data_IF_389320464674
#
_entry.id   IF_389320464674
#
_cell.length_a   1.000
_cell.length_b   1.000
_cell.length_c   1.000
_cell.angle_alpha   90.00
_cell.angle_beta   90.00
_cell.angle_gamma   90.00
#
_symmetry.space_group_name_H-M   'P 1'
#
loop_
_entity.id
_entity.type
_entity.pdbx_description
1 polymer ?
#
# COMPACT_ATOMS: atom_id res chain seq x y z
N UNK A 1 -26.48 3.11 -34.03
CA UNK A 1 -24.72 3.26 -33.83
C UNK A 1 -24.41 3.15 -32.78
N UNK A 2 -23.22 1.97 -32.54
CA UNK A 2 -22.62 1.56 -31.54
C UNK A 2 -21.27 2.01 -31.72
N UNK A 3 -20.91 3.00 -31.21
CA UNK A 3 -20.07 4.19 -31.07
C UNK A 3 -18.28 2.98 -30.34
N UNK A 4 -17.65 2.72 -31.15
CA UNK A 4 -16.47 1.93 -31.29
C UNK A 4 -15.88 2.72 -30.32
N UNK A 5 -16.02 1.64 -28.49
CA UNK A 5 -15.35 2.93 -27.65
C UNK A 5 -13.88 2.42 -27.89
N UNK A 6 -13.03 3.09 -28.40
CA UNK A 6 -11.35 3.20 -28.45
C UNK A 6 -11.08 2.36 -27.19
N UNK A 7 -10.68 0.93 -27.05
CA UNK A 7 -9.58 0.60 -25.76
C UNK A 7 -9.29 1.37 -25.67
N UNK A 8 -9.31 2.50 -24.52
CA UNK A 8 -8.22 3.37 -24.07
C UNK A 8 -7.53 2.37 -23.17
N UNK A 9 -6.01 2.51 -23.61
CA UNK A 9 -5.42 1.13 -22.70
C UNK A 9 -4.43 2.06 -21.23
N UNK A 10 -4.61 1.26 -19.96
CA UNK A 10 -4.56 2.03 -18.51
C UNK A 10 -3.65 1.37 -17.84
N UNK A 11 -2.73 2.38 -16.99
CA UNK A 11 -1.51 1.83 -16.51
C UNK A 11 -1.67 1.80 -14.90
N UNK A 12 -1.74 1.11 -14.49
CA UNK A 12 -1.66 1.50 -12.90
C UNK A 12 -0.59 1.34 -12.75
N UNK A 13 -0.34 3.15 -11.67
CA UNK A 13 0.82 3.22 -10.63
C UNK A 13 0.81 2.69 -9.31
N UNK A 14 1.86 2.24 -9.06
CA UNK A 14 1.78 2.20 -7.43
C UNK A 14 1.77 3.51 -6.74
N UNK A 15 1.19 3.37 -5.52
CA UNK A 15 1.49 5.17 -4.86
C UNK A 15 3.16 5.41 -4.64
N UNK A 16 3.77 4.65 -4.32
CA UNK A 16 5.07 5.82 -4.15
C UNK A 16 5.55 6.15 -5.72
N UNK A 17 5.04 5.54 -6.55
CA UNK A 17 5.33 6.18 -7.89
C UNK A 17 5.16 7.46 -7.92
N UNK A 18 3.56 7.52 -7.97
CA UNK A 18 2.58 8.48 -7.70
C UNK A 18 2.86 9.68 -6.74
N UNK A 19 3.56 9.47 -5.64
CA UNK A 19 4.21 9.60 -4.52
C UNK A 19 5.35 10.94 -5.07
N UNK A 20 6.56 10.26 -5.29
CA UNK A 20 7.33 10.15 -6.03
C UNK A 20 7.16 11.50 -7.12
N UNK A 21 6.31 10.78 -8.13
CA UNK A 21 6.11 12.26 -9.16
C UNK A 21 5.61 13.69 -8.85
N UNK A 22 4.66 13.44 -7.20
CA UNK A 22 4.06 14.75 -6.96
C UNK A 22 5.36 15.41 -6.22
N UNK A 23 5.81 14.92 -5.83
CA UNK A 23 7.01 15.31 -4.47
C UNK A 23 8.48 16.08 -6.03
N UNK A 24 8.71 15.31 -7.11
CA UNK A 24 9.10 16.51 -8.35
C UNK A 24 8.66 16.78 -9.02
N UNK A 25 7.45 16.99 -9.00
CA UNK A 25 6.59 18.38 -9.94
C UNK A 25 6.42 19.56 -8.86
N UNK A 26 6.43 19.14 -7.76
CA UNK A 26 6.76 20.30 -6.74
C UNK A 26 7.71 20.79 -6.80
N UNK A 27 9.18 20.29 -6.38
CA UNK A 27 10.29 20.93 -6.91
C UNK A 27 10.47 21.68 -8.52
N UNK A 28 9.95 21.29 -9.63
CA UNK A 28 10.11 21.83 -10.42
C UNK A 28 9.29 23.48 -10.89
N UNK A 29 8.29 23.03 -10.05
CA UNK A 29 7.22 24.42 -9.73
C UNK A 29 8.00 25.43 -9.42
N UNK A 30 9.10 25.48 -8.15
CA UNK A 30 9.69 26.41 -7.58
C UNK A 30 10.78 26.93 -8.55
N UNK A 31 10.51 28.20 -8.93
CA UNK A 31 11.30 28.89 -10.05
C UNK A 31 12.97 29.26 -8.75
N UNK A 32 13.77 28.73 -9.91
CA UNK A 32 15.55 29.05 -8.88
C UNK A 32 15.42 30.08 -8.91
N UNK A 33 15.69 30.43 -7.93
CA UNK A 33 16.98 32.04 -7.68
C UNK A 33 17.44 32.19 -7.83
N UNK A 34 17.97 33.53 -8.66
CA UNK A 34 18.12 34.09 -9.67
C UNK A 34 20.04 34.00 -10.01
N UNK A 35 20.64 33.28 -9.61
CA UNK A 35 21.66 32.58 -9.30
C UNK A 35 22.27 31.15 -9.31
N UNK A 36 21.11 30.13 -9.93
CA UNK A 36 21.48 28.90 -10.56
C UNK A 36 21.09 28.86 -11.68
N UNK A 37 22.38 28.46 -12.62
CA UNK A 37 22.46 28.19 -14.57
C UNK A 37 21.03 27.66 -14.50
N UNK A 38 20.05 27.92 -15.51
CA UNK A 38 19.13 27.31 -15.63
C UNK A 38 19.42 26.25 -16.90
N UNK A 39 20.63 26.25 -17.41
CA UNK A 39 21.25 24.66 -17.78
C UNK A 39 21.61 23.51 -17.31
N UNK A 40 21.94 23.87 -15.54
CA UNK A 40 21.88 22.85 -14.56
C UNK A 40 20.64 22.24 -14.02
N UNK A 41 19.40 23.24 -14.60
CA UNK A 41 18.23 22.67 -13.96
C UNK A 41 17.60 21.40 -14.23
N UNK A 42 18.11 20.21 -14.10
CA UNK A 42 18.23 19.08 -13.72
C UNK A 42 17.08 18.16 -14.97
N UNK A 43 17.21 18.05 -15.72
CA UNK A 43 17.34 16.66 -16.46
C UNK A 43 16.59 15.96 -15.95
N UNK A 44 17.24 15.59 -15.07
CA UNK A 44 16.63 14.39 -13.89
C UNK A 44 14.90 14.49 -13.54
N UNK A 45 14.48 15.96 -13.89
CA UNK A 45 13.02 16.46 -13.78
C UNK A 45 12.07 16.30 -15.01
N UNK A 46 13.03 17.05 -16.02
CA UNK A 46 12.55 17.23 -16.80
C UNK A 46 12.23 16.18 -18.24
N UNK A 47 12.60 15.18 -17.70
CA UNK A 47 12.70 14.19 -18.30
C UNK A 47 11.32 13.17 -18.28
N UNK A 48 11.62 12.95 -17.03
CA UNK A 48 9.83 12.44 -16.01
C UNK A 48 8.87 12.93 -16.35
N UNK A 49 8.50 14.08 -16.15
CA UNK A 49 7.27 15.34 -16.67
C UNK A 49 7.15 14.85 -18.13
N UNK A 50 8.10 15.38 -18.97
CA UNK A 50 7.84 15.22 -20.51
C UNK A 50 6.99 13.86 -20.55
N UNK A 51 7.48 12.86 -20.38
CA UNK A 51 7.64 10.95 -20.77
C UNK A 51 6.25 10.90 -19.85
N UNK A 52 5.77 11.60 -18.27
CA UNK A 52 4.38 11.17 -18.02
C UNK A 52 3.40 12.22 -19.07
N UNK A 53 3.56 13.80 -19.64
CA UNK A 53 2.74 14.10 -20.29
C UNK A 53 2.50 13.32 -21.23
N UNK A 54 3.64 12.84 -22.17
CA UNK A 54 3.28 11.77 -23.77
C UNK A 54 2.20 10.25 -23.51
N UNK A 55 2.71 10.35 -21.97
CA UNK A 55 1.60 8.45 -21.56
C UNK A 55 0.18 9.58 -21.34
N UNK A 56 0.40 10.54 -20.66
CA UNK A 56 -1.54 11.22 -20.69
C UNK A 56 -1.50 11.20 -22.06
N UNK A 57 -1.44 11.33 -22.82
CA UNK A 57 -1.84 11.41 -24.34
C UNK A 57 -2.75 10.06 -24.43
N UNK A 58 -2.29 8.98 -25.09
CA UNK A 58 -2.44 7.49 -25.30
C UNK A 58 -3.06 6.97 -23.90
N UNK A 59 -2.86 7.01 -22.06
CA UNK A 59 -3.22 6.28 -21.58
C UNK A 59 -4.14 6.89 -20.13
N UNK A 60 -4.68 6.15 -19.75
CA UNK A 60 -5.56 6.30 -18.34
C UNK A 60 -4.43 5.72 -17.48
N UNK A 61 -4.60 6.90 -16.23
CA UNK A 61 -3.70 6.09 -14.86
C UNK A 61 -5.00 6.13 -13.66
N UNK A 62 -5.56 5.11 -13.58
CA UNK A 62 -7.05 4.66 -12.59
C UNK A 62 -5.62 4.45 -11.26
N UNK A 63 -6.89 5.36 -10.61
CA UNK A 63 -6.39 5.22 -8.86
C UNK A 63 -7.53 3.96 -8.30
N UNK A 64 -7.26 3.37 -6.78
CA UNK A 64 -7.89 2.28 -6.52
C UNK A 64 -8.17 2.69 -4.79
N UNK A 65 -8.83 1.94 -4.49
CA UNK A 65 -8.92 2.45 -2.67
C UNK A 65 -7.81 2.15 -1.94
N UNK A 66 -6.78 1.20 -2.25
CA UNK A 66 -5.57 1.49 -1.57
C UNK A 66 -4.45 2.15 -2.14
N UNK A 67 -4.41 3.09 -3.09
CA UNK A 67 -4.24 4.50 -2.88
C UNK A 67 -4.26 5.59 -2.35
N UNK A 68 -5.95 5.25 -1.65
CA UNK A 68 -6.65 6.45 -1.04
C UNK A 68 -6.53 6.00 0.34
N UNK A 69 -6.55 4.92 0.86
CA UNK A 69 -6.10 3.94 1.76
C UNK A 69 -5.05 4.63 2.85
N UNK A 70 -3.68 4.70 1.66
CA UNK A 70 -2.31 5.04 1.65
C UNK A 70 -2.02 6.54 2.19
N UNK A 71 -3.23 7.30 1.37
CA UNK A 71 -3.10 9.03 1.76
C UNK A 71 -4.08 9.24 2.59
N UNK A 72 -4.89 8.44 3.44
CA UNK A 72 -5.66 8.42 4.90
C UNK A 72 -4.59 8.12 5.86
N UNK A 73 -4.01 7.20 5.70
CA UNK A 73 -2.96 6.77 6.78
C UNK A 73 -2.24 7.98 7.37
N UNK A 74 -2.00 8.92 6.49
CA UNK A 74 -1.63 10.31 6.99
C UNK A 74 -1.96 11.60 8.31
N UNK A 75 -3.18 10.88 8.25
CA UNK A 75 -3.88 11.13 9.18
C UNK A 75 -3.57 10.78 10.75
N UNK A 76 -2.84 9.58 11.05
CA UNK A 76 -2.34 8.97 12.10
C UNK A 76 -0.93 9.23 12.28
N UNK A 77 -0.18 10.07 11.10
CA UNK A 77 1.12 10.06 11.87
C UNK A 77 1.56 10.89 12.61
N UNK A 78 1.51 10.87 13.75
CA UNK A 78 1.69 11.37 15.22
C UNK A 78 3.42 12.50 15.25
N UNK A 79 3.11 12.80 13.44
CA UNK A 79 4.39 14.28 14.25
C UNK A 79 3.49 15.15 13.16
N UNK A 80 2.61 14.85 12.88
CA UNK A 80 2.06 16.14 11.86
C UNK A 80 0.64 16.57 12.83
N UNK A 81 0.58 17.78 12.89
CA UNK A 81 -0.54 18.63 13.29
C UNK A 81 -1.66 18.37 11.88
N UNK A 82 -2.55 18.28 13.16
CA UNK A 82 -4.23 18.15 12.10
C UNK A 82 -4.15 18.85 10.71
N UNK A 83 -3.96 20.14 11.10
CA UNK A 83 -3.97 20.61 9.80
C UNK A 83 -2.84 20.45 8.96
N UNK A 84 -2.35 20.32 9.41
CA UNK A 84 -0.61 19.73 8.38
C UNK A 84 -1.31 18.79 7.47
N UNK A 85 -1.53 17.92 8.44
CA UNK A 85 -2.44 16.08 7.85
C UNK A 85 -3.18 16.07 6.71
N UNK A 86 -4.36 17.88 7.05
CA UNK A 86 -5.40 17.85 6.12
C UNK A 86 -4.76 18.39 4.81
N UNK A 87 -3.88 19.31 4.89
CA UNK A 87 -3.22 19.65 3.63
C UNK A 87 -2.74 19.31 3.28
N UNK A 88 -2.05 18.14 3.57
CA UNK A 88 -0.79 17.18 2.83
C UNK A 88 -1.96 15.82 1.75
N UNK A 89 -3.03 15.83 3.00
CA UNK A 89 -4.12 14.93 1.94
C UNK A 89 -5.08 14.99 0.74
N UNK A 90 -5.19 16.51 1.17
CA UNK A 90 -6.24 17.70 0.49
C UNK A 90 -4.95 17.49 -0.92
N UNK A 91 -4.10 18.02 -0.73
CA UNK A 91 -2.87 18.21 -1.84
C UNK A 91 -2.75 16.54 -2.38
N UNK A 92 -2.68 15.21 -1.96
CA UNK A 92 -2.69 14.10 -2.51
C UNK A 92 -3.66 14.20 -3.08
N UNK A 93 -4.94 14.08 -2.73
CA UNK A 93 -6.61 13.37 -3.91
C UNK A 93 -6.76 14.88 -5.06
N UNK A 94 -6.05 15.83 -4.86
CA UNK A 94 -6.13 16.45 -5.85
C UNK A 94 -4.97 16.31 -7.04
N UNK A 95 -3.86 15.75 -6.59
CA UNK A 95 -2.72 15.02 -7.19
C UNK A 95 -3.25 14.18 -8.13
N UNK A 96 -3.97 12.89 -7.34
CA UNK A 96 -4.47 11.68 -7.57
C UNK A 96 -5.69 11.80 -8.92
N UNK A 97 -6.71 13.22 -8.22
CA UNK A 97 -7.74 13.25 -9.15
C UNK A 97 -6.82 14.05 -10.88
N UNK A 98 -6.28 14.67 -10.40
CA UNK A 98 -5.41 15.37 -11.79
C UNK A 98 -4.31 14.52 -12.69
N UNK A 99 -3.74 13.44 -12.03
CA UNK A 99 -3.23 12.00 -13.05
C UNK A 99 -4.48 11.28 -13.44
N UNK A 100 -5.34 10.66 -12.77
CA UNK A 100 -6.56 9.78 -12.70
C UNK A 100 -7.58 10.43 -13.90
N UNK A 101 -8.15 11.83 -14.12
CA UNK A 101 -9.28 12.47 -14.52
C UNK A 101 -10.17 11.36 -13.63
N UNK A 102 -10.01 10.94 -12.68
CA UNK A 102 -11.13 10.56 -11.92
C UNK A 102 -11.42 9.23 -12.23
N UNK A 103 -10.52 8.23 -12.93
CA UNK A 103 -10.64 6.98 -12.95
C UNK A 103 -10.11 6.13 -12.33
N UNK A 104 -10.87 5.44 -11.83
CA UNK A 104 -11.08 4.36 -10.38
C UNK A 104 -10.99 2.90 -10.95
N UNK A 105 -10.36 2.06 -10.47
CA UNK A 105 -10.24 0.58 -10.20
C UNK A 105 -10.53 0.61 -9.06
N UNK A 106 -12.45 -0.05 -8.78
CA UNK A 106 -13.42 -0.36 -7.94
C UNK A 106 -12.85 -1.83 -7.84
N UNK A 107 -12.54 -2.68 -6.47
CA UNK A 107 -12.89 -4.11 -6.72
C UNK A 107 -14.68 -3.98 -6.21
N UNK A 108 -15.17 -5.45 -6.87
CA UNK A 108 -16.37 -6.02 -6.71
C UNK A 108 -16.35 -7.41 -6.37
N UNK A 109 -17.13 -7.75 -5.86
CA UNK A 109 -17.73 -8.97 -5.36
C UNK A 109 -17.48 -10.08 -7.10
N UNK A 110 -17.43 -9.49 -7.96
CA UNK A 110 -17.06 -10.38 -9.49
C UNK A 110 -16.09 -10.01 -10.62
N UNK A 111 -15.48 -8.71 -10.18
CA UNK A 111 -14.89 -8.39 -10.79
C UNK A 111 -13.73 -6.93 -10.50
N UNK A 112 -12.85 -6.66 -11.26
CA UNK A 112 -12.24 -5.04 -11.05
C UNK A 112 -13.25 -4.25 -11.90
N UNK A 113 -13.24 -3.08 -11.54
CA UNK A 113 -14.59 -2.27 -12.25
C UNK A 113 -13.46 -0.84 -12.79
N UNK A 114 -13.42 -0.46 -13.85
CA UNK A 114 -13.13 0.70 -14.02
C UNK A 114 -13.94 1.80 -14.49
N UNK A 115 -14.37 2.46 -13.14
CA UNK A 115 -15.40 3.72 -13.15
C UNK A 115 -14.70 4.92 -12.96
N UNK A 116 -15.83 5.65 -13.13
CA UNK A 116 -15.39 7.44 -12.72
C UNK A 116 -15.74 7.50 -11.39
N UNK A 117 -15.25 7.71 -10.60
CA UNK A 117 -15.53 8.66 -9.32
C UNK A 117 -14.18 9.81 -8.77
N UNK A 118 -14.97 10.99 -7.83
CA UNK A 118 -13.58 11.88 -7.57
C UNK A 118 -12.76 11.18 -6.42
N UNK A 119 -11.83 11.31 -6.06
CA UNK A 119 -11.09 10.74 -5.19
C UNK A 119 -11.68 11.15 -3.61
N UNK A 120 -12.19 12.07 -3.42
CA UNK A 120 -12.53 12.73 -2.21
C UNK A 120 -13.64 11.60 -1.93
N UNK A 121 -14.50 10.97 -3.03
CA UNK A 121 -15.93 10.18 -2.35
C UNK A 121 -14.75 8.79 -2.06
N UNK A 122 -13.91 8.54 -2.95
CA UNK A 122 -13.71 7.31 -2.35
C UNK A 122 -12.76 7.42 -0.89
N UNK A 123 -12.28 8.30 -0.56
CA UNK A 123 -11.64 8.56 0.68
C UNK A 123 -12.49 8.40 1.60
N UNK A 124 -14.13 9.15 1.42
CA UNK A 124 -15.10 9.24 2.30
C UNK A 124 -15.63 7.38 2.75
N UNK A 125 -15.56 6.66 2.02
CA UNK A 125 -15.60 5.28 2.48
C UNK A 125 -14.62 4.83 2.43
N UNK A 126 -13.16 4.97 2.15
CA UNK A 126 -12.02 4.25 2.77
C UNK A 126 -11.79 4.57 4.20
N UNK A 127 -12.15 6.05 4.61
CA UNK A 127 -12.49 6.58 6.39
C UNK A 127 -13.34 5.82 6.77
N UNK A 128 -14.67 5.31 6.02
CA UNK A 128 -15.54 5.11 6.94
C UNK A 128 -15.29 3.68 7.27
N UNK A 129 -14.46 2.59 6.20
CA UNK A 129 -14.77 1.64 6.56
C UNK A 129 -12.85 0.96 7.14
N UNK A 130 -12.33 2.23 7.17
CA UNK A 130 -11.62 2.76 8.12
C UNK A 130 -11.21 1.68 9.59
N UNK A 131 -11.66 2.35 10.49
CA UNK A 131 -11.51 1.66 11.61
C UNK A 131 -11.37 0.10 11.83
N UNK A 132 -12.07 -0.65 10.68
CA UNK A 132 -12.08 -2.20 10.56
C UNK A 132 -11.01 -2.86 10.10
N UNK A 133 -9.80 -1.47 9.57
CA UNK A 133 -8.38 -2.21 9.37
C UNK A 133 -7.50 -2.15 10.20
N UNK A 134 -7.92 -1.15 11.08
CA UNK A 134 -7.20 -1.30 12.46
C UNK A 134 -6.76 -2.66 13.10
N UNK A 135 -8.09 -3.46 13.28
CA UNK A 135 -7.55 -4.77 13.96
C UNK A 135 -7.11 -5.64 12.69
N UNK A 136 -7.31 -5.55 11.97
CA UNK A 136 -6.63 -6.10 10.26
C UNK A 136 -4.42 -5.60 10.91
N UNK A 137 -4.42 -4.69 10.86
CA UNK A 137 -3.05 -4.02 10.96
C UNK A 137 -2.62 -5.14 12.23
N UNK A 138 -3.26 -4.90 13.48
CA UNK A 138 -3.27 -5.07 14.85
C UNK A 138 -2.57 -6.64 14.89
N UNK A 139 -3.53 -7.47 13.79
CA UNK A 139 -3.51 -8.85 13.85
C UNK A 139 -2.04 -9.14 13.03
N UNK A 140 -2.13 -8.05 11.60
CA UNK A 140 -0.45 -8.39 10.76
C UNK A 140 0.82 -8.26 12.10
N UNK A 141 0.97 -7.10 12.90
CA UNK A 141 1.83 -6.88 13.53
C UNK A 141 2.10 -8.19 14.63
N UNK A 142 1.01 -8.43 15.75
CA UNK A 142 0.85 -9.72 16.00
C UNK A 142 1.67 -11.46 15.40
N UNK A 143 1.10 -11.48 14.24
CA UNK A 143 1.65 -12.64 12.90
C UNK A 143 2.93 -12.32 13.39
N UNK A 144 3.53 -11.44 12.79
CA UNK A 144 4.92 -10.75 12.48
C UNK A 144 5.95 -10.95 13.73
N UNK A 145 5.05 -10.59 15.11
CA UNK A 145 6.06 -10.58 16.48
C UNK A 145 6.35 -12.06 16.41
N UNK A 146 5.55 -13.50 16.03
CA UNK A 146 5.88 -14.70 16.58
C UNK A 146 7.42 -15.00 15.59
N UNK A 147 7.57 -14.19 14.54
CA UNK A 147 8.57 -14.82 13.68
C UNK A 147 10.17 -14.66 14.68
N UNK A 148 10.17 -13.73 15.51
CA UNK A 148 11.78 -13.64 16.22
C UNK A 148 11.01 -13.19 17.82
N UNK A 149 11.98 -13.87 18.50
CA UNK A 149 11.80 -13.59 19.85
C UNK A 149 12.05 -12.00 20.27
N UNK A 150 12.93 -10.78 19.29
CA UNK A 150 12.88 -9.56 19.52
C UNK A 150 11.45 -8.79 19.48
N UNK A 151 11.23 -9.51 18.01
CA UNK A 151 9.83 -8.60 17.96
C UNK A 151 8.56 -9.25 18.37
N UNK A 152 8.64 -10.16 19.20
CA UNK A 152 7.63 -10.84 20.47
C UNK A 152 7.70 -9.57 21.66
N UNK A 153 8.97 -9.46 22.11
CA UNK A 153 9.10 -9.05 23.23
C UNK A 153 8.81 -7.31 23.07
N UNK A 154 9.11 -6.82 21.81
CA UNK A 154 8.17 -5.49 21.71
C UNK A 154 7.31 -5.28 21.44
N UNK A 155 6.37 -6.50 20.79
CA UNK A 155 5.53 -6.31 21.03
C UNK A 155 3.74 -6.25 22.20
N UNK A 156 4.90 -7.28 22.82
CA UNK A 156 4.12 -7.72 24.21
C UNK A 156 4.38 -6.82 25.41
N UNK A 157 5.63 -5.40 24.88
CA UNK A 157 6.21 -4.44 26.09
C UNK A 157 5.36 -3.28 25.87
N UNK A 158 4.34 -3.27 24.47
CA UNK A 158 3.54 -1.99 23.48
C UNK A 158 2.09 -2.12 24.61
N UNK A 159 1.59 -3.89 24.52
CA UNK A 159 0.32 -4.02 24.89
C UNK A 159 0.60 -4.48 26.23
N UNK A 160 -0.84 -4.03 27.13
CA UNK A 160 -1.42 -4.82 28.26
C UNK A 160 -1.07 -5.70 28.48
N UNK A 161 -0.32 -6.00 29.62
CA UNK A 161 -0.37 -7.75 30.01
C UNK A 161 -1.55 -8.70 30.35
N UNK A 162 -2.05 -9.01 28.85
CA UNK A 162 -2.99 -10.30 28.72
C UNK A 162 -2.03 -11.67 29.65
N UNK A 163 -2.70 -12.23 30.07
CA UNK A 163 -2.38 -13.38 31.52
C UNK A 163 -1.90 -14.69 30.67
N UNK A 164 -2.35 -14.90 29.33
CA UNK A 164 -2.52 -15.37 28.32
C UNK A 164 -0.89 -16.22 27.74
N UNK A 165 -0.34 -17.15 28.36
CA UNK A 165 1.01 -17.47 28.00
C UNK A 165 1.13 -18.08 27.01
N UNK A 166 1.37 -17.49 25.65
CA UNK A 166 1.26 -18.25 24.23
C UNK A 166 2.53 -18.88 23.75
N UNK A 167 3.17 -19.69 23.61
CA UNK A 167 4.52 -20.27 23.10
C UNK A 167 4.73 -20.03 21.99
N UNK A 168 6.20 -19.64 21.67
CA UNK A 168 7.20 -18.84 20.32
C UNK A 168 6.69 -20.26 19.13
N UNK A 169 6.65 -19.64 17.86
CA UNK A 169 6.90 -20.32 16.79
C UNK A 169 7.71 -21.40 17.11
N UNK A 170 9.21 -20.77 17.38
CA UNK A 170 10.28 -21.83 17.25
C UNK A 170 10.43 -22.62 18.57
N UNK A 171 9.34 -22.60 19.39
CA UNK A 171 9.51 -23.51 20.44
C UNK A 171 8.25 -24.98 19.88
N UNK A 172 7.29 -24.47 19.35
CA UNK A 172 6.21 -25.25 18.92
C UNK A 172 7.05 -25.90 17.66
N UNK A 173 8.00 -25.70 16.51
CA UNK A 173 8.71 -25.70 15.72
C UNK A 173 9.58 -27.05 16.43
N UNK A 174 10.19 -27.02 17.58
CA UNK A 174 10.86 -27.81 18.38
C UNK A 174 10.17 -28.74 18.96
N UNK A 175 8.88 -28.41 20.02
CA UNK A 175 8.09 -29.47 20.16
C UNK A 175 7.62 -30.57 19.25
N UNK A 176 7.29 -30.16 17.96
CA UNK A 176 6.74 -30.91 16.81
C UNK A 176 7.52 -31.29 15.73
N UNK A 177 9.24 -30.93 15.99
CA UNK A 177 9.96 -31.12 15.95
C UNK A 177 10.20 -31.29 13.95
N UNK A 178 9.61 -29.75 13.62
CA UNK A 178 9.51 -29.05 12.28
C UNK A 178 10.47 -28.81 11.80
N UNK A 179 11.03 -29.67 10.90
CA UNK A 179 12.27 -29.46 9.85
C UNK A 179 12.43 -28.29 9.02
N UNK A 180 12.02 -26.88 9.10
CA UNK A 180 11.68 -26.03 8.05
C UNK A 180 12.93 -26.12 6.75
N UNK A 181 14.36 -26.56 6.42
CA UNK A 181 14.41 -26.56 5.88
C UNK A 181 14.39 -27.61 5.01
N UNK A 182 13.88 -28.85 5.48
CA UNK A 182 13.84 -29.94 4.91
C UNK A 182 12.57 -29.21 4.06
N UNK A 183 11.68 -28.80 4.93
CA UNK A 183 10.10 -28.71 4.02
C UNK A 183 10.00 -27.86 2.95
N UNK A 184 11.09 -26.48 3.11
CA UNK A 184 11.64 -26.09 1.90
C UNK A 184 11.23 -26.32 0.47
N UNK A 185 11.96 -27.67 0.46
CA UNK A 185 13.14 -28.14 -0.69
C UNK A 185 11.85 -29.36 -0.78
N UNK A 186 10.72 -30.07 -1.02
CA UNK A 186 9.77 -30.65 -0.38
C UNK A 186 8.77 -30.03 -1.67
N UNK A 187 8.37 -30.89 -2.36
CA UNK A 187 6.53 -30.56 -3.10
C UNK A 187 5.63 -30.61 -2.52
N UNK A 188 4.73 -29.36 -2.35
CA UNK A 188 3.96 -29.23 -1.66
C UNK A 188 2.73 -30.70 -1.52
N UNK A 189 2.75 -31.62 -2.63
CA UNK A 189 1.99 -32.97 -2.17
C UNK A 189 2.86 -33.57 -1.03
N UNK A 190 4.19 -33.41 -1.22
CA UNK A 190 4.93 -34.54 0.13
C UNK A 190 5.28 -33.47 1.24
N UNK A 191 4.97 -32.08 1.60
CA UNK A 191 5.25 -31.79 2.46
C UNK A 191 4.21 -31.92 3.34
N UNK A 192 3.00 -32.50 2.86
CA UNK A 192 1.72 -32.85 3.35
C UNK A 192 1.49 -34.28 3.96
N UNK A 193 2.40 -34.66 3.51
CA UNK A 193 2.42 -35.97 3.92
C UNK A 193 3.42 -36.09 5.07
N UNK A 194 4.07 -35.20 5.86
CA UNK A 194 5.19 -35.03 6.87
C UNK A 194 4.16 -34.94 7.80
N UNK A 195 4.33 -36.51 8.91
CA UNK A 195 3.27 -36.19 10.05
C UNK A 195 3.51 -35.59 11.01
N UNK A 196 4.66 -34.95 11.39
CA UNK A 196 4.65 -33.49 12.06
C UNK A 196 4.09 -32.24 11.79
N UNK A 197 3.92 -32.18 10.25
CA UNK A 197 2.75 -31.10 9.58
C UNK A 197 1.94 -31.60 10.02
N UNK A 198 0.92 -32.44 9.88
CA UNK A 198 -0.80 -32.29 9.60
C UNK A 198 -1.17 -33.30 10.93
N UNK A 199 -0.52 -33.67 12.15
CA UNK A 199 -1.36 -34.21 13.57
C UNK A 199 -1.65 -33.07 13.95
N UNK A 200 -2.78 -32.15 13.51
CA UNK A 200 -4.27 -31.67 14.43
C UNK A 200 -4.97 -32.22 13.89
N UNK A 201 -5.49 -33.35 13.57
CA UNK A 201 -7.46 -33.55 13.98
C UNK A 201 -7.25 -33.13 15.63
N UNK A 202 -8.44 -31.96 15.99
CA UNK A 202 -8.34 -31.68 16.94
C UNK A 202 -8.58 -32.90 17.74
N UNK A 203 -8.16 -32.36 19.31
CA UNK A 203 -8.84 -33.32 20.98
C UNK A 203 -9.22 -32.00 21.25
#
# INVERSE_FOLDING_TARGET
>A
MKSKIEETESIYLDMNVIVDYMKKRKAFSIKPKESQNIFDFNLDFLIPHQKMNDLKLNFIFPYSPAHIEETANIQRDSKLEKEEALKHITNQLNFILELSKGYEYLPSSSAILLKKEHPLECYKRVIKDYALTIEAEENEKFKESFRDEKSYKEFHNETTPSSIHIPMYEKIQEEYKINKKKLIDLPVNEVLKDKNVLTQTAS
#
